data_IF_361085368436
#
_entry.id   IF_361085368436
#
_cell.length_a   1.000
_cell.length_b   1.000
_cell.length_c   1.000
_cell.angle_alpha   90.00
_cell.angle_beta   90.00
_cell.angle_gamma   90.00
#
_symmetry.space_group_name_H-M   'P 1'
#
loop_
_entity.id
_entity.type
_entity.pdbx_description
1 polymer ?
#
# COMPACT_ATOMS: atom_id res chain seq x y z
N UNK A 1 2.73 33.93 -5.93
CA UNK A 1 3.46 32.93 -6.48
C UNK A 1 3.01 31.59 -6.62
N UNK A 2 2.53 31.78 -7.98
CA UNK A 2 1.79 30.61 -8.75
C UNK A 2 1.05 29.64 -8.35
N UNK A 3 -0.17 29.76 -8.50
CA UNK A 3 -1.52 28.92 -7.81
C UNK A 3 -0.96 28.00 -9.27
N UNK A 4 -0.79 26.56 -9.32
CA UNK A 4 -1.13 25.35 -9.99
C UNK A 4 -2.25 24.97 -10.34
N UNK A 5 -2.56 25.42 -11.14
CA UNK A 5 -3.64 25.32 -12.45
C UNK A 5 -3.84 23.72 -12.30
N UNK A 6 -5.03 23.22 -11.63
CA UNK A 6 -5.44 21.76 -11.85
C UNK A 6 -6.05 21.49 -13.33
N UNK A 7 -5.14 21.32 -14.16
CA UNK A 7 -5.42 20.86 -15.64
C UNK A 7 -6.55 19.38 -15.34
N UNK A 8 -7.89 19.64 -15.35
CA UNK A 8 -8.65 18.51 -15.56
C UNK A 8 -8.59 18.10 -16.66
N UNK A 9 -8.04 17.35 -17.13
CA UNK A 9 -7.66 16.74 -18.32
C UNK A 9 -9.31 15.76 -18.62
N UNK A 10 -10.43 16.54 -19.58
CA UNK A 10 -11.54 15.60 -19.69
C UNK A 10 -11.28 14.51 -20.86
N UNK A 11 -11.33 13.17 -19.94
CA UNK A 11 -11.50 11.80 -21.08
C UNK A 11 -12.08 10.49 -20.66
N UNK A 12 -11.72 9.40 -20.80
CA UNK A 12 -12.02 8.39 -20.35
C UNK A 12 -10.46 7.78 -19.67
N UNK A 13 -10.54 7.18 -18.24
CA UNK A 13 -9.54 7.36 -17.53
C UNK A 13 -8.44 5.92 -18.14
N UNK A 14 -7.25 6.62 -18.58
CA UNK A 14 -5.99 5.76 -18.56
C UNK A 14 -5.42 4.85 -17.23
N UNK A 15 -4.88 3.44 -18.07
CA UNK A 15 -4.43 2.70 -16.36
C UNK A 15 -3.07 3.29 -16.05
N UNK A 16 -2.12 4.23 -16.73
CA UNK A 16 -1.35 4.87 -16.02
C UNK A 16 -1.40 5.66 -15.32
N UNK A 17 -2.60 6.79 -15.49
CA UNK A 17 -3.13 7.50 -14.67
C UNK A 17 -3.94 6.86 -13.45
N UNK A 18 -4.52 5.94 -13.19
CA UNK A 18 -4.46 5.10 -12.25
C UNK A 18 -3.46 4.50 -11.33
N UNK A 19 -2.46 4.13 -11.95
CA UNK A 19 -1.40 3.40 -11.46
C UNK A 19 -0.70 4.87 -11.36
N UNK A 20 -0.82 5.88 -11.68
CA UNK A 20 0.07 6.93 -10.87
C UNK A 20 -1.00 8.06 -9.89
N UNK A 21 -2.07 7.73 -9.55
CA UNK A 21 -2.63 8.29 -8.52
C UNK A 21 -2.70 7.50 -7.32
N UNK A 22 -2.82 6.15 -7.78
CA UNK A 22 -2.41 5.15 -6.60
C UNK A 22 -1.63 5.25 -5.78
N UNK A 23 -0.19 5.25 -6.55
CA UNK A 23 1.13 5.84 -5.97
C UNK A 23 1.33 7.04 -5.34
N UNK A 24 0.86 7.74 -5.72
CA UNK A 24 0.51 9.57 -5.28
C UNK A 24 0.13 8.99 -3.83
N UNK A 25 -1.59 7.98 -3.93
CA UNK A 25 -2.01 8.28 -2.46
C UNK A 25 -1.44 7.99 -1.75
N UNK A 26 -0.64 6.50 -1.85
CA UNK A 26 0.51 5.91 -1.03
C UNK A 26 1.38 6.76 -0.71
N UNK A 27 1.99 7.43 -1.34
CA UNK A 27 3.07 8.06 -1.18
C UNK A 27 2.14 9.53 0.03
N UNK A 28 1.22 10.05 -0.23
CA UNK A 28 0.76 10.81 0.38
C UNK A 28 0.78 10.19 1.82
N UNK A 29 0.02 9.13 1.93
CA UNK A 29 -0.61 7.95 3.84
C UNK A 29 0.81 8.35 4.16
N UNK A 30 1.85 7.76 3.13
CA UNK A 30 3.45 7.38 3.83
C UNK A 30 3.63 8.43 4.57
N UNK A 31 4.23 9.78 3.91
CA UNK A 31 4.49 10.73 4.44
C UNK A 31 3.92 11.24 5.79
N UNK A 32 2.53 11.18 5.52
CA UNK A 32 1.17 11.41 7.29
C UNK A 32 1.76 10.27 8.02
N UNK A 33 2.07 9.02 7.98
CA UNK A 33 2.11 8.07 9.26
C UNK A 33 3.61 7.62 9.47
N UNK A 34 4.08 8.24 8.85
CA UNK A 34 5.44 7.40 8.99
C UNK A 34 6.82 8.28 8.92
N UNK A 35 6.39 9.96 9.87
CA UNK A 35 7.80 10.39 9.75
C UNK A 35 8.41 10.34 10.67
N UNK A 36 8.42 9.72 11.80
CA UNK A 36 9.23 8.98 12.94
C UNK A 36 9.79 8.00 12.44
N UNK A 37 11.14 7.72 12.16
CA UNK A 37 11.50 6.68 11.53
C UNK A 37 12.04 5.31 12.58
N UNK A 38 11.43 5.58 14.12
CA UNK A 38 11.31 4.53 14.75
C UNK A 38 10.76 3.79 15.13
N UNK A 39 9.11 3.91 14.55
CA UNK A 39 8.16 3.37 14.60
C UNK A 39 8.23 2.02 13.83
N UNK A 40 9.39 1.81 12.91
CA UNK A 40 9.49 0.92 11.71
C UNK A 40 10.91 0.35 12.67
N UNK A 41 11.22 0.03 13.99
CA UNK A 41 12.51 -0.75 14.18
C UNK A 41 12.07 -2.21 14.15
N UNK A 42 11.26 -3.14 14.51
CA UNK A 42 10.87 -4.00 14.44
C UNK A 42 10.81 -4.87 12.76
N UNK A 43 10.56 -4.08 11.89
CA UNK A 43 10.13 -4.32 10.45
C UNK A 43 11.79 -4.34 9.49
N UNK A 44 12.22 -5.51 8.54
CA UNK A 44 13.00 -5.02 7.72
C UNK A 44 12.74 -4.25 6.31
N UNK A 45 12.57 -3.05 7.06
CA UNK A 45 12.50 -1.84 5.72
C UNK A 45 12.74 -1.06 5.04
N UNK A 46 12.63 -0.81 4.03
CA UNK A 46 13.55 -0.13 3.30
C UNK A 46 13.18 1.46 2.76
N UNK A 47 12.73 2.03 1.77
CA UNK A 47 12.66 3.04 1.20
C UNK A 47 13.10 3.30 -0.42
N UNK A 48 12.37 3.30 -0.99
CA UNK A 48 12.56 3.00 -2.70
C UNK A 48 11.55 3.97 -3.56
N UNK A 49 12.06 4.53 -4.31
CA UNK A 49 10.82 5.78 -5.17
C UNK A 49 10.46 6.57 -3.63
N UNK A 50 10.43 7.05 -2.70
CA UNK A 50 9.21 7.44 -1.80
C UNK A 50 8.45 6.98 -1.50
N UNK A 51 8.53 5.58 -1.24
CA UNK A 51 8.10 4.12 -0.65
C UNK A 51 8.49 3.36 0.03
N UNK A 52 8.11 3.59 1.13
CA UNK A 52 8.18 2.60 2.28
C UNK A 52 7.82 0.97 1.94
N UNK A 53 8.82 0.02 1.83
CA UNK A 53 8.38 -1.29 1.49
C UNK A 53 9.06 -2.31 2.70
N UNK A 54 8.27 -3.33 2.57
CA UNK A 54 9.20 -4.56 3.55
C UNK A 54 10.13 -5.44 3.29
N UNK A 55 10.97 -6.09 3.39
CA UNK A 55 11.70 -6.81 3.12
C UNK A 55 11.68 -8.30 3.63
N UNK A 56 10.58 -8.85 2.91
CA UNK A 56 10.03 -10.08 3.46
C UNK A 56 11.55 -11.29 3.34
N UNK A 57 11.24 -12.34 3.79
CA UNK A 57 12.43 -13.27 3.99
C UNK A 57 12.20 -14.55 2.97
N UNK A 58 11.75 -14.16 1.76
CA UNK A 58 11.53 -14.76 0.29
C UNK A 58 12.13 -14.03 -0.24
N UNK A 59 13.30 -13.64 -0.38
CA UNK A 59 14.26 -13.17 -1.52
C UNK A 59 14.42 -13.63 -2.26
N UNK A 60 14.70 -15.24 -2.15
CA UNK A 60 15.39 -16.39 -3.16
C UNK A 60 14.31 -17.16 -4.20
N UNK A 61 13.11 -16.73 -4.18
CA UNK A 61 11.58 -16.91 -4.94
C UNK A 61 11.71 -15.90 -6.26
N UNK A 62 11.73 -16.16 -7.37
CA UNK A 62 11.32 -15.73 -8.81
C UNK A 62 9.95 -15.52 -8.49
N UNK A 63 9.06 -14.35 -7.77
CA UNK A 63 7.76 -13.93 -7.67
C UNK A 63 7.50 -12.44 -8.31
N UNK A 64 6.23 -11.93 -8.15
CA UNK A 64 6.31 -10.33 -8.07
C UNK A 64 6.78 -9.82 -7.36
N UNK A 65 7.81 -8.43 -8.06
CA UNK A 65 8.40 -7.56 -6.73
C UNK A 65 7.64 -7.08 -6.16
N UNK A 66 6.00 -6.79 -6.21
CA UNK A 66 5.66 -6.10 -4.77
C UNK A 66 5.28 -7.83 -4.13
N UNK A 67 5.14 -8.60 -4.68
CA UNK A 67 5.07 -9.62 -3.45
C UNK A 67 6.55 -10.15 -2.88
N UNK A 68 8.23 -9.63 -3.11
CA UNK A 68 8.94 -10.24 -2.35
C UNK A 68 9.01 -8.77 -1.56
N UNK A 69 8.59 -7.43 -1.78
CA UNK A 69 8.76 -6.21 -1.55
C UNK A 69 7.67 -5.37 -1.04
N UNK A 70 6.61 -5.61 -0.23
CA UNK A 70 5.05 -5.36 -0.62
C UNK A 70 5.39 -3.59 0.15
N UNK A 71 4.27 -2.61 -0.34
CA UNK A 71 4.33 -1.70 0.33
C UNK A 71 3.54 -1.37 1.64
N UNK A 72 4.31 -0.74 2.70
CA UNK A 72 4.03 -0.91 3.97
C UNK A 72 3.13 0.52 4.11
N UNK A 73 2.02 -0.34 4.56
CA UNK A 73 1.03 0.66 5.16
C UNK A 73 0.66 0.75 6.82
N UNK A 74 0.05 1.84 7.17
CA UNK A 74 -0.23 1.78 8.56
C UNK A 74 -1.63 1.70 8.84
N UNK A 75 -2.17 1.03 9.89
CA UNK A 75 -3.37 0.20 10.09
C UNK A 75 -4.55 1.55 10.23
N UNK A 76 -3.83 2.33 10.71
CA UNK A 76 -5.18 3.87 11.32
C UNK A 76 -5.12 4.89 10.11
N UNK A 77 -5.52 4.53 8.50
CA UNK A 77 -5.92 5.58 7.66
C UNK A 77 -7.32 4.88 6.95
N UNK A 78 -7.81 5.73 6.49
CA UNK A 78 -9.12 6.12 5.61
C UNK A 78 -8.45 4.75 4.60
N UNK A 79 -7.10 4.88 3.88
CA UNK A 79 -7.38 4.38 2.74
C UNK A 79 -6.83 2.72 2.96
N UNK A 80 -6.32 2.51 3.77
CA UNK A 80 -5.68 1.08 4.34
C UNK A 80 -7.32 0.28 4.87
N UNK A 81 -8.27 1.48 5.50
CA UNK A 81 -9.69 0.53 5.66
C UNK A 81 -10.77 0.10 4.48
N UNK A 82 -10.24 1.42 3.80
CA UNK A 82 -11.34 1.24 2.07
C UNK A 82 -10.81 -0.16 1.47
N UNK A 83 -9.07 -0.22 1.82
CA UNK A 83 -8.53 -1.63 0.99
C UNK A 83 -9.07 -2.69 1.33
N UNK A 84 -8.75 -3.06 2.50
CA UNK A 84 -9.56 -3.85 3.40
C UNK A 84 -10.92 -4.50 3.46
N UNK A 85 -11.79 -3.45 3.17
CA UNK A 85 -12.91 -3.23 2.68
C UNK A 85 -13.04 -4.00 1.38
N UNK A 86 -12.46 -3.55 0.62
CA UNK A 86 -12.61 -3.80 -1.27
C UNK A 86 -12.45 -5.09 -1.56
N UNK A 87 -11.51 -5.83 -0.41
CA UNK A 87 -11.13 -7.25 -0.39
C UNK A 87 -12.07 -7.95 -0.19
N UNK A 88 -12.79 -7.29 1.64
CA UNK A 88 -13.73 -8.20 1.84
C UNK A 88 -14.93 -8.27 0.88
N UNK A 89 -15.23 -7.23 0.38
CA UNK A 89 -16.49 -7.09 -0.88
C UNK A 89 -15.88 -7.58 -1.93
N UNK A 90 -14.92 -8.26 -2.75
CA UNK A 90 -14.34 -8.70 -3.83
C UNK A 90 -14.05 -9.91 -3.42
N UNK A 91 -14.13 -10.85 -2.08
CA UNK A 91 -13.67 -12.04 -1.98
C UNK A 91 -14.38 -12.72 -0.78
N UNK A 92 -15.75 -12.46 -0.86
CA UNK A 92 -16.85 -13.08 -0.25
C UNK A 92 -16.66 -13.90 0.62
N UNK A 93 -16.34 -14.69 0.75
CA UNK A 93 -15.76 -16.07 1.35
C UNK A 93 -14.44 -16.03 1.77
N UNK A 94 -13.20 -15.56 2.04
CA UNK A 94 -12.25 -15.61 2.04
C UNK A 94 -12.06 -14.90 3.61
N UNK A 95 -12.14 -15.83 4.89
CA UNK A 95 -11.61 -15.64 6.08
C UNK A 95 -10.72 -15.00 6.14
N UNK A 96 -10.38 -14.58 7.33
CA UNK A 96 -8.95 -13.79 8.20
C UNK A 96 -7.76 -14.04 7.27
N UNK A 97 -7.36 -14.81 7.16
CA UNK A 97 -6.44 -15.28 6.90
C UNK A 97 -5.84 -15.64 5.31
N UNK A 98 -7.07 -15.85 4.55
CA UNK A 98 -7.02 -15.77 2.96
C UNK A 98 -6.85 -14.32 2.61
N UNK A 99 -7.78 -13.86 3.23
CA UNK A 99 -7.57 -11.90 3.07
C UNK A 99 -6.06 -11.42 3.07
N UNK A 100 -5.99 -11.64 4.43
CA UNK A 100 -4.31 -11.44 5.49
C UNK A 100 -3.71 -12.10 3.71
N UNK A 101 -3.61 -12.66 3.31
CA UNK A 101 -2.71 -13.39 2.26
C UNK A 101 -2.69 -12.46 1.00
N UNK A 102 -3.94 -12.31 0.46
CA UNK A 102 -4.04 -11.67 -1.14
C UNK A 102 -3.53 -10.32 -0.50
N UNK A 103 -3.81 -9.46 0.31
CA UNK A 103 -3.13 -7.93 0.93
C UNK A 103 -1.49 -8.17 0.61
N UNK A 104 -1.09 -9.24 1.40
CA UNK A 104 -0.07 -9.11 1.47
C UNK A 104 1.32 -9.45 -0.24
N UNK A 105 0.44 -9.53 -0.91
CA UNK A 105 0.82 -9.67 -2.34
C UNK A 105 1.22 -8.26 -2.96
N UNK A 106 0.41 -6.99 -2.34
CA UNK A 106 1.24 -5.74 -2.92
C UNK A 106 1.19 -4.90 -1.54
N UNK A 107 0.56 -5.49 0.05
CA UNK A 107 0.37 -4.32 0.91
C UNK A 107 0.98 -5.24 1.98
N UNK A 108 1.88 -4.52 2.94
CA UNK A 108 1.93 -5.14 4.65
C UNK A 108 1.45 -4.11 5.58
N UNK A 109 0.54 -4.18 6.13
CA UNK A 109 -0.46 -3.60 6.64
C UNK A 109 0.31 -3.78 8.07
N UNK A 110 0.64 -2.37 8.90
CA UNK A 110 1.08 -3.11 10.42
C UNK A 110 0.11 -3.44 11.04
N UNK A 111 0.25 -4.67 11.72
CA UNK A 111 -0.30 -5.26 12.52
C UNK A 111 -1.93 -5.86 11.73
N UNK A 112 -1.64 -5.85 10.79
CA UNK A 112 -2.66 -6.53 9.50
C UNK A 112 -3.93 -7.63 10.16
N UNK A 113 -3.53 -8.59 10.75
CA UNK A 113 -4.40 -9.68 11.77
C UNK A 113 -5.53 -8.96 12.45
N UNK A 114 -5.67 -7.38 13.19
CA UNK A 114 -6.17 -6.90 13.85
C UNK A 114 -6.97 -6.13 13.44
N UNK A 115 -6.42 -5.98 11.58
CA UNK A 115 -7.24 -5.14 10.61
C UNK A 115 -7.95 -5.56 9.73
N UNK A 116 -7.89 -6.77 9.54
CA UNK A 116 -8.53 -7.80 8.71
C UNK A 116 -9.94 -8.39 9.38
#
# INVERSE_FOLDING_TARGET
MLEAESMTKKGQLSLDELESAEIRLIQSVLTQSFTDEKLISNQSVFRYDNIIRVKTRITERIDAPNFLSPILLPNYCIFTQRLVEHFHLKNHLAGTQLLLSMIREKYWVVGGRRTV
#
